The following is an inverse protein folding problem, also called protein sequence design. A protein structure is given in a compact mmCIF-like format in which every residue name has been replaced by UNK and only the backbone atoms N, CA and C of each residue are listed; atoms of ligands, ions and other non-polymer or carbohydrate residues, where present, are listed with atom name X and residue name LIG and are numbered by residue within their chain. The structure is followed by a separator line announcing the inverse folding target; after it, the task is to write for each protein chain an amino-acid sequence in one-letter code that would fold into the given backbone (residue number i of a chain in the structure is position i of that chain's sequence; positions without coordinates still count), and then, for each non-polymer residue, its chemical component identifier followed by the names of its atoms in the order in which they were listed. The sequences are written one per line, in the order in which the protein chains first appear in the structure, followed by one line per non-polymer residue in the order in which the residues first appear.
data_IF_329119184843
#
_entry.id   IF_329119184843
#
_cell.length_a   1.000
_cell.length_b   1.000
_cell.length_c   1.000
_cell.angle_alpha   90.00
_cell.angle_beta   90.00
_cell.angle_gamma   90.00
#
_symmetry.space_group_name_H-M   'P 1'
#
loop_
_entity.id
_entity.type
_entity.pdbx_description
1 polymer ?
#
# COMPACT_ATOMS: atom_id res chain seq x y z
N UNK A 1 -2.75 13.71 3.81
CA UNK A 1 -1.32 13.48 2.94
C UNK A 1 -0.56 12.35 3.91
N UNK A 2 -0.05 11.43 3.08
CA UNK A 2 1.12 10.49 3.19
C UNK A 2 2.32 11.03 3.74
N UNK A 3 2.53 11.07 5.12
CA UNK A 3 4.22 11.69 5.90
C UNK A 3 4.93 10.23 5.45
N UNK A 4 5.74 10.55 4.38
CA UNK A 4 6.29 9.28 3.51
C UNK A 4 8.31 9.98 3.50
N UNK A 5 9.24 9.79 3.89
CA UNK A 5 10.65 10.23 3.23
C UNK A 5 10.55 10.17 1.55
N UNK A 6 11.12 10.20 0.82
CA UNK A 6 11.91 10.30 -0.20
C UNK A 6 11.98 8.19 -0.47
N UNK A 7 12.55 7.63 0.07
CA UNK A 7 13.63 6.61 0.30
C UNK A 7 12.26 5.93 1.13
N UNK A 8 11.19 6.00 1.53
CA UNK A 8 10.05 5.27 1.89
C UNK A 8 9.29 4.86 0.83
N UNK A 9 9.16 6.32 -0.03
CA UNK A 9 8.38 6.51 -1.05
C UNK A 9 9.09 5.64 -2.57
N UNK A 10 9.57 6.02 -2.48
CA UNK A 10 10.55 5.05 -3.51
C UNK A 10 10.83 3.67 -3.10
N UNK A 11 11.11 3.28 -2.19
CA UNK A 11 10.88 1.75 -1.68
C UNK A 11 9.65 1.49 -2.42
N UNK A 12 8.71 2.20 -1.44
CA UNK A 12 6.86 1.66 -1.47
C UNK A 12 6.64 1.37 -2.81
N UNK A 13 7.16 1.90 -4.09
CA UNK A 13 6.77 2.24 -5.18
C UNK A 13 7.40 1.03 -5.82
N UNK A 14 8.94 0.76 -5.57
CA UNK A 14 8.95 -0.24 -6.13
C UNK A 14 8.52 -1.82 -5.93
N UNK A 15 7.98 -1.70 -4.64
CA UNK A 15 6.98 -3.00 -4.63
C UNK A 15 5.77 -3.19 -4.54
N UNK A 16 5.31 -2.28 -5.34
CA UNK A 16 4.02 -1.78 -5.93
C UNK A 16 2.80 -1.62 -5.11
N UNK A 17 3.63 -1.55 -3.39
CA UNK A 17 2.94 -1.23 -2.37
C UNK A 17 2.07 0.43 -2.09
N UNK A 18 2.81 1.26 -3.34
CA UNK A 18 2.18 2.87 -3.21
C UNK A 18 2.00 2.79 -4.82
N UNK A 19 0.59 3.64 -4.86
CA UNK A 19 0.45 4.12 -5.88
C UNK A 19 -0.31 5.55 -6.08
N UNK A 20 -1.04 6.00 -7.18
CA UNK A 20 -1.22 7.34 -7.31
C UNK A 20 -3.08 7.49 -7.58
N UNK A 21 -3.88 8.11 -6.99
CA UNK A 21 -4.93 7.67 -6.99
C UNK A 21 -6.05 8.58 -8.34
N UNK A 22 -6.87 9.03 -8.91
CA UNK A 22 -6.90 9.58 -10.00
C UNK A 22 -6.95 10.96 -10.09
N UNK A 23 -6.82 11.45 -8.66
CA UNK A 23 -6.89 12.81 -8.71
C UNK A 23 -4.75 13.54 -8.36
N UNK A 24 -3.94 12.42 -8.24
CA UNK A 24 -2.44 12.39 -8.54
C UNK A 24 -2.34 12.26 -6.92
N UNK A 25 -3.04 11.69 -5.80
CA UNK A 25 -2.78 11.53 -4.16
C UNK A 25 -2.26 10.01 -4.39
N UNK A 26 -1.05 10.49 -3.51
CA UNK A 26 -0.19 8.94 -2.82
C UNK A 26 -1.02 8.54 -2.19
N UNK A 27 -1.62 6.81 -2.78
CA UNK A 27 -2.26 6.16 -1.89
C UNK A 27 -1.70 4.85 -1.65
N UNK A 28 -1.72 4.18 -0.71
CA UNK A 28 -1.20 2.60 -0.48
C UNK A 28 -1.89 1.61 -1.83
N UNK A 29 -2.12 0.33 -2.46
CA UNK A 29 -2.41 -0.03 -3.39
C UNK A 29 -3.67 -0.58 -2.85
N UNK A 30 -4.58 -0.27 -3.43
CA UNK A 30 -6.26 -0.68 -2.95
C UNK A 30 -6.96 -0.35 -1.93
N UNK A 31 -5.90 0.73 -1.46
CA UNK A 31 -7.14 1.65 -0.47
C UNK A 31 -7.36 3.34 -1.25
N UNK A 32 -8.26 3.96 -0.26
CA UNK A 32 -8.76 5.06 -0.98
C UNK A 32 -7.58 5.84 -0.13
N UNK A 33 -8.15 7.14 -0.30
CA UNK A 33 -6.85 8.40 0.21
C UNK A 33 -6.77 8.59 1.66
N UNK A 34 -8.13 8.38 2.19
CA UNK A 34 -8.75 8.25 4.24
C UNK A 34 -8.06 6.95 4.71
N UNK A 35 -8.41 5.84 4.01
CA UNK A 35 -7.98 4.48 4.17
C UNK A 35 -6.14 4.58 4.18
N UNK A 36 -6.00 5.27 3.04
CA UNK A 36 -4.10 5.22 3.18
C UNK A 36 -3.65 6.11 4.53
N UNK A 37 -4.23 7.42 4.43
CA UNK A 37 -4.03 8.18 5.44
C UNK A 37 -3.81 7.28 7.48
N UNK A 38 -5.45 6.80 7.23
CA UNK A 38 -5.57 5.58 8.75
C UNK A 38 -4.44 4.79 8.48
N UNK A 39 -4.56 4.49 7.95
CA UNK A 39 -3.18 2.84 7.69
C UNK A 39 -1.78 3.58 8.11
N UNK A 40 -1.34 4.24 7.71
CA UNK A 40 -0.01 5.23 7.22
C UNK A 40 -0.12 5.43 9.36
N UNK A 41 -0.95 6.16 9.76
CA UNK A 41 -0.82 6.53 11.30
C UNK A 41 -0.98 5.14 11.91
N UNK A 42 -1.70 4.42 11.89
CA UNK A 42 -1.69 2.76 12.87
C UNK A 42 -0.35 2.38 12.80
N UNK A 43 0.41 2.18 11.19
CA UNK A 43 1.30 1.52 11.36
C UNK A 43 2.59 2.13 11.97
N UNK A 44 2.64 3.49 12.24
CA UNK A 44 3.45 4.27 13.25
C UNK A 44 3.33 3.78 14.64
N UNK A 45 1.49 4.34 14.67
CA UNK A 45 1.33 4.18 16.38
C UNK A 45 1.57 2.69 16.77
N UNK A 46 1.42 1.49 15.96
CA UNK A 46 1.25 0.38 16.40
C UNK A 46 2.87 -0.29 16.47
N UNK A 47 4.11 0.37 15.68
CA UNK A 47 5.36 0.32 15.93
C UNK A 47 6.09 1.36 17.63
N UNK A 48 5.14 2.14 17.54
CA UNK A 48 5.88 3.21 18.41
C UNK A 48 5.05 3.11 20.46
N UNK A 49 4.15 1.74 20.02
CA UNK A 49 3.61 1.46 21.74
C UNK A 49 2.58 3.13 21.67
N UNK A 50 2.39 4.10 21.47
CA UNK A 50 1.83 5.23 21.79
C UNK A 50 0.38 4.86 22.11
N UNK A 51 -0.55 4.42 21.39
CA UNK A 51 -1.49 3.90 21.01
C UNK A 51 -2.08 2.61 20.39
N UNK A 52 -2.27 1.13 21.32
CA UNK A 52 -2.72 -0.17 21.16
C UNK A 52 -3.35 -0.18 21.78
N UNK A 53 -5.06 -0.01 21.21
CA UNK A 53 -6.65 -0.54 21.78
C UNK A 53 -6.45 -2.17 20.51
N UNK A 54 -7.13 -2.47 20.98
CA UNK A 54 -7.51 -3.68 20.45
C UNK A 54 -8.26 -3.34 18.89
N UNK A 55 -9.28 -2.48 18.72
CA UNK A 55 -9.72 -2.26 17.82
C UNK A 55 -8.72 -1.47 16.71
N UNK A 56 -7.50 -0.61 17.56
CA UNK A 56 -6.59 -0.50 16.31
C UNK A 56 -5.83 -1.33 15.42
N UNK A 57 -5.84 -2.36 16.14
CA UNK A 57 -5.33 -3.36 15.70
C UNK A 57 -5.70 -4.36 14.71
N UNK A 58 -7.09 -4.40 14.94
CA UNK A 58 -8.09 -4.79 14.13
C UNK A 58 -8.53 -4.28 12.79
N UNK A 59 -8.71 -2.93 12.79
CA UNK A 59 -8.85 -1.73 11.82
C UNK A 59 -7.15 -1.92 10.85
N UNK A 60 -6.53 -1.92 11.55
CA UNK A 60 -4.55 -1.99 10.23
C UNK A 60 -4.82 -3.07 10.09
N UNK A 61 -5.43 -4.37 10.69
CA UNK A 61 -5.12 -5.58 9.96
C UNK A 61 -5.95 -5.99 9.06
N UNK A 62 -7.18 -5.27 9.15
CA UNK A 62 -8.12 -5.23 7.96
C UNK A 62 -7.81 -4.39 6.71
N UNK A 63 -7.07 -3.29 7.13
CA UNK A 63 -6.35 -2.08 5.88
C UNK A 63 -5.05 -3.16 5.12
N UNK A 64 -4.13 -4.14 6.18
CA UNK A 64 -3.51 -4.37 5.75
C UNK A 64 -3.85 -5.58 4.42
N UNK A 65 -4.85 -6.62 5.02
CA UNK A 65 -5.42 -7.31 4.17
C UNK A 65 -5.86 -7.15 2.58
N UNK A 66 -6.60 -5.91 2.45
CA UNK A 66 -7.23 -5.30 1.91
C UNK A 66 -5.43 -5.14 1.06
N UNK A 67 -4.93 -4.24 1.43
CA UNK A 67 -3.78 -3.27 0.35
C UNK A 67 -2.78 -4.88 -0.05
N UNK A 68 -2.76 -6.02 0.76
CA UNK A 68 -1.80 -6.52 0.05
C UNK A 68 -2.45 -8.00 -1.01
N UNK A 69 -3.95 -8.11 -0.49
CA UNK A 69 -4.63 -8.56 -2.03
C UNK A 69 -4.50 -7.95 -2.97
N UNK A 70 -5.22 -6.66 -3.31
CA UNK A 70 -4.81 -5.63 -4.54
C UNK A 70 -3.38 -5.53 -4.55
N UNK A 71 -1.78 -5.46 -3.82
CA UNK A 71 -0.79 -5.33 -3.94
C UNK A 71 -0.21 -6.22 -4.69
N UNK A 72 -0.97 -7.91 -4.74
CA UNK A 72 -0.77 -8.79 -5.21
C UNK A 72 -1.35 -9.38 -6.50
N UNK A 73 -2.63 -8.67 -6.92
CA UNK A 73 -2.85 -8.87 -7.88
C UNK A 73 -2.44 -7.70 -9.23
N UNK A 74 -2.34 -6.78 -8.37
CA UNK A 74 -1.30 -5.94 -9.51
C UNK A 74 0.16 -6.64 -10.00
N UNK A 75 0.61 -7.45 -8.97
CA UNK A 75 2.09 -8.02 -9.33
C UNK A 75 1.85 -8.99 -10.48
N UNK A 76 0.88 -9.87 -10.10
CA UNK A 76 0.51 -11.07 -11.18
C UNK A 76 0.18 -10.62 -12.14
N UNK A 77 -0.77 -9.45 -12.32
CA UNK A 77 -1.04 -9.03 -14.22
C UNK A 77 0.26 -8.19 -14.39
N UNK A 78 1.29 -7.62 -13.86
CA UNK A 78 2.58 -7.33 -14.56
C UNK A 78 3.52 -8.71 -15.14
N UNK A 79 3.18 -9.38 -14.51
CA UNK A 79 4.51 -10.84 -14.26
C UNK A 79 3.36 -11.40 -16.25
N UNK A 80 2.39 -11.61 -15.94
CA UNK A 80 1.71 -11.66 -16.98
C UNK A 80 1.80 -10.99 -18.22
N UNK A 81 1.78 -9.77 -18.02
CA UNK A 81 2.41 -8.84 -19.20
C UNK A 81 3.67 -9.11 -19.39
N UNK A 82 4.16 -9.05 -18.39
CA UNK A 82 6.28 -9.21 -19.19
C UNK A 82 6.19 -10.39 -19.82
N UNK A 83 5.63 -11.90 -19.42
CA UNK A 83 5.72 -12.88 -20.02
C UNK A 83 4.91 -13.07 -21.45
N UNK A 84 3.86 -12.21 -21.91
CA UNK A 84 3.63 -11.95 -23.18
C UNK A 84 4.18 -11.08 -24.17
N UNK A 85 4.56 -10.39 -23.65
CA UNK A 85 5.57 -9.05 -24.30
C UNK A 85 6.98 -10.31 -24.78
N UNK A 86 7.59 -11.26 -23.84
CA UNK A 86 8.98 -11.66 -23.83
C UNK A 86 8.78 -12.70 -25.16
N UNK A 87 7.46 -13.74 -25.24
CA UNK A 87 7.17 -14.54 -25.58
C UNK A 87 6.82 -14.00 -27.09
N UNK A 88 6.41 -12.64 -27.50
CA UNK A 88 6.84 -12.15 -28.55
C UNK A 88 7.53 -11.28 -29.25
N UNK A 89 9.21 -12.02 -28.77
CA UNK A 89 10.04 -11.50 -29.52
C UNK A 89 10.93 -13.01 -29.74
#
# INVERSE_FOLDING_TARGET
MLVLTDMQRAYLKKIRALSEDHQGNEVFAGLTLEESIRFNFLSESLLGQEHRTQEDVDEYLSLVQKHEYYRLQVLGAEIEAQQISSARH
#
